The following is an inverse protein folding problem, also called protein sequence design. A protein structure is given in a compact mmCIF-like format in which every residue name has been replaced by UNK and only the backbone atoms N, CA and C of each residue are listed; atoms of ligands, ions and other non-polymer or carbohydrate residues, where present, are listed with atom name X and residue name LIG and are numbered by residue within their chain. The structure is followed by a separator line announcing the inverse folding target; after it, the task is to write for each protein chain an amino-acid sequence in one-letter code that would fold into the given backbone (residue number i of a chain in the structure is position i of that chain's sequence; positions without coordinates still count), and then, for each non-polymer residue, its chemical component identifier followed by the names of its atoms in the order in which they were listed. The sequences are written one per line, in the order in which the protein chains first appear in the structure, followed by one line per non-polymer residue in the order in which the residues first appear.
data_IF_345360967033
#
_entry.id   IF_345360967033
#
_cell.length_a   1.000
_cell.length_b   1.000
_cell.length_c   1.000
_cell.angle_alpha   90.00
_cell.angle_beta   90.00
_cell.angle_gamma   90.00
#
_symmetry.space_group_name_H-M   'P 1'
#
loop_
_entity.id
_entity.type
_entity.pdbx_description
1 polymer ?
#
# COMPACT_ATOMS: atom_id res chain seq x y z
N UNK A 1 -43.97 0.79 33.13
CA UNK A 1 -42.21 0.49 33.93
C UNK A 1 -41.47 1.39 32.55
N UNK A 2 -40.64 2.29 32.44
CA UNK A 2 -39.67 2.65 31.75
C UNK A 2 -38.67 2.07 32.37
N UNK A 3 -37.79 0.98 31.31
CA UNK A 3 -36.49 0.54 31.28
C UNK A 3 -35.82 1.79 31.10
N UNK A 4 -35.26 2.00 32.55
CA UNK A 4 -33.96 2.91 32.08
C UNK A 4 -33.17 2.36 31.36
N UNK A 5 -32.79 2.44 30.70
CA UNK A 5 -31.51 1.50 30.34
C UNK A 5 -30.36 2.09 30.71
N UNK A 6 -29.28 1.40 31.70
CA UNK A 6 -28.50 2.41 31.96
C UNK A 6 -27.48 2.71 31.05
N UNK A 7 -27.45 4.25 31.11
CA UNK A 7 -26.80 4.98 30.14
C UNK A 7 -25.19 4.57 31.08
N UNK A 8 -24.50 3.97 29.90
CA UNK A 8 -22.86 3.64 30.57
C UNK A 8 -22.29 4.85 30.42
N UNK A 9 -21.49 4.96 31.93
CA UNK A 9 -20.80 6.46 32.01
C UNK A 9 -20.03 6.98 30.75
N UNK A 10 -19.21 5.82 29.89
CA UNK A 10 -18.57 5.54 28.67
C UNK A 10 -19.61 5.42 27.64
N UNK A 11 -19.10 5.54 26.08
CA UNK A 11 -19.90 4.80 25.02
C UNK A 11 -19.10 3.51 24.69
N UNK A 12 -19.60 2.44 24.52
CA UNK A 12 -19.07 0.87 24.68
C UNK A 12 -17.71 0.85 24.06
N UNK A 13 -18.04 1.54 22.70
CA UNK A 13 -17.18 1.33 21.40
C UNK A 13 -15.77 2.33 21.85
N UNK A 14 -15.88 3.70 22.40
CA UNK A 14 -14.80 4.35 23.33
C UNK A 14 -14.04 3.45 24.49
N UNK A 15 -15.00 2.59 25.34
CA UNK A 15 -14.11 1.60 26.29
C UNK A 15 -13.72 0.44 25.58
N UNK A 16 -13.96 -0.19 24.71
CA UNK A 16 -13.40 -1.12 23.89
C UNK A 16 -12.04 -0.73 23.06
N UNK A 17 -12.34 0.11 22.51
CA UNK A 17 -10.81 0.71 21.86
C UNK A 17 -9.81 1.37 22.48
N UNK A 18 -10.09 2.06 23.68
CA UNK A 18 -9.18 2.34 25.02
C UNK A 18 -8.83 1.55 25.70
N UNK A 19 -9.33 0.34 26.38
CA UNK A 19 -8.78 -0.85 26.55
C UNK A 19 -7.88 -1.58 25.95
N UNK A 20 -8.44 -1.82 24.74
CA UNK A 20 -7.19 -2.55 23.56
C UNK A 20 -6.19 -1.83 23.55
N UNK A 21 -6.31 -0.02 22.70
CA UNK A 21 -4.51 0.21 23.23
C UNK A 21 -3.65 0.45 24.64
N UNK A 22 -4.90 0.08 26.03
CA UNK A 22 -4.31 0.33 26.89
C UNK A 22 -3.55 -1.23 27.47
N UNK A 23 -4.58 -2.61 27.05
CA UNK A 23 -3.57 -3.61 26.87
C UNK A 23 -2.11 -4.32 25.91
N UNK A 24 -2.48 -3.42 24.95
CA UNK A 24 -1.81 -3.28 24.01
C UNK A 24 0.15 -2.25 24.64
N UNK A 25 -0.54 -1.54 25.40
CA UNK A 25 0.63 -0.22 25.62
C UNK A 25 1.19 -0.94 27.37
N UNK A 26 0.27 -1.64 27.96
CA UNK A 26 0.73 -2.24 29.32
C UNK A 26 1.40 -3.54 29.65
N UNK A 27 0.42 -4.51 28.41
CA UNK A 27 0.56 -5.96 28.65
C UNK A 27 1.48 -6.45 27.88
N UNK A 28 1.51 -6.14 26.30
CA UNK A 28 2.00 -6.79 25.24
C UNK A 28 3.50 -6.24 24.54
N UNK A 29 4.25 -7.09 24.24
CA UNK A 29 5.59 -6.68 23.75
C UNK A 29 5.72 -5.95 22.79
N UNK A 30 6.05 -4.30 23.12
CA UNK A 30 5.68 -3.33 21.71
C UNK A 30 7.12 -3.82 20.90
N UNK A 31 8.02 -4.68 20.98
CA UNK A 31 8.61 -4.90 19.59
C UNK A 31 8.43 -6.34 19.44
N UNK A 32 9.00 -6.37 18.08
CA UNK A 32 8.87 -7.74 17.15
C UNK A 32 10.00 -8.93 18.13
N UNK A 33 9.06 -9.66 18.40
CA UNK A 33 9.90 -11.55 19.15
C UNK A 33 10.99 -11.88 18.11
N UNK A 34 11.94 -11.86 18.86
CA UNK A 34 12.80 -13.36 17.79
C UNK A 34 12.09 -14.83 17.63
N UNK A 35 11.26 -14.94 18.74
CA UNK A 35 10.59 -16.22 18.53
C UNK A 35 9.01 -15.84 18.21
N UNK A 36 8.19 -16.91 17.80
CA UNK A 36 6.88 -16.70 17.28
C UNK A 36 5.71 -16.19 18.49
N UNK A 37 5.46 -15.37 18.45
CA UNK A 37 4.27 -14.58 19.63
C UNK A 37 3.61 -15.54 20.22
N UNK A 38 2.64 -16.56 19.21
CA UNK A 38 1.96 -17.50 19.71
C UNK A 38 2.70 -18.32 20.54
N UNK A 39 4.19 -19.10 20.67
CA UNK A 39 4.74 -20.07 21.82
C UNK A 39 4.76 -19.37 23.18
N UNK A 40 4.54 -17.96 23.13
CA UNK A 40 4.39 -17.61 24.49
C UNK A 40 5.76 -17.79 25.79
N UNK A 41 6.84 -18.23 24.60
CA UNK A 41 8.15 -18.15 25.60
C UNK A 41 8.49 -16.50 26.05
N UNK A 42 8.17 -15.88 25.62
CA UNK A 42 7.92 -14.89 25.70
C UNK A 42 7.59 -14.09 27.31
N UNK A 43 6.89 -14.69 27.92
CA UNK A 43 6.56 -15.00 29.24
C UNK A 43 7.63 -15.70 30.34
N UNK A 44 8.36 -16.08 29.96
CA UNK A 44 9.14 -17.05 30.32
C UNK A 44 10.80 -16.11 30.39
N UNK A 45 11.30 -16.07 28.80
CA UNK A 45 12.02 -14.72 28.75
C UNK A 45 12.11 -13.27 29.39
N UNK A 46 12.06 -13.33 30.38
CA UNK A 46 12.40 -12.11 31.29
C UNK A 46 11.19 -11.27 31.44
N UNK A 47 10.11 -11.36 31.18
CA UNK A 47 8.82 -10.33 31.30
C UNK A 47 8.35 -10.05 32.29
N UNK A 48 7.72 -8.89 32.69
CA UNK A 48 7.94 -7.73 32.11
C UNK A 48 9.62 -6.80 31.80
N UNK A 49 9.75 -7.30 32.22
CA UNK A 49 11.10 -6.35 32.24
C UNK A 49 12.31 -5.83 31.29
N UNK A 50 12.82 -7.10 30.53
CA UNK A 50 13.29 -7.33 29.72
C UNK A 50 13.26 -6.81 28.44
N UNK A 51 14.12 -5.98 27.82
CA UNK A 51 13.61 -4.43 27.04
C UNK A 51 13.15 -5.14 25.63
N UNK A 52 13.84 -6.79 25.17
CA UNK A 52 13.14 -7.45 24.21
C UNK A 52 11.67 -7.86 24.31
N UNK A 53 10.88 -8.28 25.09
CA UNK A 53 9.70 -9.06 25.80
C UNK A 53 8.94 -7.86 26.55
N UNK A 54 9.60 -6.42 26.47
CA UNK A 54 9.01 -5.77 27.62
C UNK A 54 7.80 -4.65 26.73
N UNK A 55 6.33 -4.97 27.82
CA UNK A 55 5.49 -3.67 27.05
C UNK A 55 6.31 -2.62 27.05
N UNK A 56 5.28 -1.01 25.86
CA UNK A 56 6.02 0.14 26.02
C UNK A 56 5.87 0.54 27.43
N UNK A 57 4.65 0.05 28.42
CA UNK A 57 4.69 1.22 29.86
C UNK A 57 5.75 0.84 30.45
N UNK A 58 6.20 -0.84 30.27
CA UNK A 58 7.72 -1.14 31.12
C UNK A 58 8.56 -0.67 30.82
N UNK A 59 9.28 0.08 29.26
CA UNK A 59 10.21 0.53 28.76
C UNK A 59 9.95 1.68 29.34
N UNK A 60 9.39 2.54 29.50
CA UNK A 60 9.40 3.92 29.99
C UNK A 60 9.23 4.11 31.44
N UNK A 61 8.51 3.18 31.72
CA UNK A 61 9.27 3.24 33.17
C UNK A 61 10.40 3.06 33.96
N UNK A 62 11.26 1.92 32.80
CA UNK A 62 12.77 1.22 33.33
C UNK A 62 13.57 2.94 32.71
N UNK A 63 12.69 3.93 32.19
CA UNK A 63 13.72 5.20 31.63
C UNK A 63 14.29 4.75 30.02
N UNK A 64 14.16 3.45 29.40
CA UNK A 64 14.36 3.39 28.24
C UNK A 64 13.06 3.84 26.69
N UNK A 65 13.44 3.72 26.15
CA UNK A 65 12.91 4.03 24.82
C UNK A 65 11.64 5.37 25.21
N UNK A 66 12.12 6.16 25.76
CA UNK A 66 11.03 7.21 26.35
C UNK A 66 10.57 7.82 25.24
N UNK A 67 10.53 7.73 24.07
CA UNK A 67 9.91 8.32 22.68
C UNK A 67 8.43 7.61 23.17
N UNK A 68 8.53 6.18 23.83
CA UNK A 68 6.71 5.67 23.77
C UNK A 68 6.17 6.23 25.16
N UNK A 69 6.77 6.84 25.56
CA UNK A 69 6.07 7.73 26.64
C UNK A 69 4.65 8.55 26.20
N UNK A 70 4.91 9.37 25.52
CA UNK A 70 3.66 10.38 25.10
C UNK A 70 2.23 9.14 24.77
N UNK A 71 2.22 7.80 24.18
CA UNK A 71 1.50 7.16 23.87
C UNK A 71 0.94 7.32 24.95
N UNK A 72 1.09 7.38 26.32
CA UNK A 72 0.46 6.50 26.98
C UNK A 72 -0.70 7.16 27.54
N UNK A 73 -0.36 9.02 27.89
CA UNK A 73 -1.51 9.57 28.31
C UNK A 73 -2.31 9.97 27.62
N UNK A 74 -2.13 9.81 25.49
CA UNK A 74 -2.67 9.79 24.84
C UNK A 74 -3.94 8.87 25.06
N UNK A 75 -3.69 7.60 25.04
CA UNK A 75 -4.57 6.32 25.37
C UNK A 75 -5.76 6.48 26.74
N UNK A 76 -5.07 7.26 27.97
CA UNK A 76 -5.70 7.81 28.72
C UNK A 76 -6.77 8.57 28.63
N UNK A 77 -6.20 10.10 27.20
CA UNK A 77 -7.29 11.21 26.86
C UNK A 77 -8.47 10.92 26.27
N UNK A 78 -9.61 9.63 26.10
CA UNK A 78 -10.94 9.52 25.85
C UNK A 78 -11.30 9.24 27.49
N UNK A 79 -10.66 9.19 28.39
CA UNK A 79 -11.54 9.08 29.62
C UNK A 79 -12.36 10.40 30.22
N UNK A 80 -11.49 11.26 29.76
CA UNK A 80 -12.40 12.46 30.10
C UNK A 80 -13.37 12.76 29.50
N UNK A 81 -14.03 11.75 28.68
CA UNK A 81 -15.09 11.48 28.21
C UNK A 81 -16.20 11.29 28.91
N UNK A 82 -15.92 11.16 30.16
CA UNK A 82 -16.93 9.90 31.07
C UNK A 82 -18.16 11.05 31.28
N UNK A 83 -19.26 10.47 31.34
CA UNK A 83 -20.68 11.05 31.36
C UNK A 83 -20.78 11.72 30.36
N UNK A 84 -20.28 12.15 28.88
CA UNK A 84 -20.44 12.98 28.20
C UNK A 84 -21.28 11.84 26.67
N UNK A 85 -22.35 12.66 26.31
CA UNK A 85 -22.94 12.18 24.65
C UNK A 85 -22.37 11.98 23.42
N UNK A 86 -22.37 11.31 22.37
CA UNK A 86 -21.99 11.23 21.71
C UNK A 86 -22.57 12.90 20.06
N UNK A 87 -23.29 12.97 20.81
CA UNK A 87 -24.12 14.49 20.17
C UNK A 87 -23.13 15.45 21.07
N UNK A 88 -22.48 15.56 21.92
CA UNK A 88 -21.28 16.80 22.32
C UNK A 88 -20.45 16.94 21.47
N UNK A 89 -20.42 17.87 20.99
CA UNK A 89 -19.21 18.41 20.22
C UNK A 89 -18.02 18.32 20.64
N UNK A 90 -17.59 18.45 21.62
CA UNK A 90 -15.94 18.30 22.48
C UNK A 90 -16.05 16.68 22.41
N UNK A 91 -17.42 15.72 22.43
CA UNK A 91 -16.74 13.91 22.29
C UNK A 91 -16.24 13.38 20.70
N UNK A 92 -16.46 13.83 19.48
CA UNK A 92 -15.82 14.05 18.39
C UNK A 92 -14.74 14.28 17.98
N UNK A 93 -14.44 15.88 19.08
CA UNK A 93 -13.66 16.47 17.95
C UNK A 93 -12.16 16.09 19.40
N UNK A 94 -12.33 15.63 20.47
CA UNK A 94 -11.35 14.95 21.67
C UNK A 94 -10.83 13.47 20.52
N UNK A 95 -12.01 12.76 20.39
CA UNK A 95 -11.22 11.42 19.55
C UNK A 95 -10.79 11.82 18.45
N UNK A 96 -11.25 12.71 17.78
CA UNK A 96 -10.47 13.11 16.28
C UNK A 96 -9.07 13.48 16.81
N UNK A 97 -8.84 14.23 17.41
CA UNK A 97 -7.21 14.71 18.01
C UNK A 97 -6.50 13.95 18.74
N UNK A 98 -7.22 12.88 19.52
CA UNK A 98 -6.23 11.87 20.12
C UNK A 98 -5.84 10.83 19.56
N UNK A 99 -7.34 10.52 18.78
CA UNK A 99 -6.63 9.31 17.49
C UNK A 99 -5.45 9.72 16.35
N UNK A 100 -6.16 11.09 16.04
CA UNK A 100 -4.72 11.15 14.55
C UNK A 100 -3.47 11.82 15.28
N UNK A 101 -3.25 12.30 16.52
CA UNK A 101 -2.01 12.35 17.31
C UNK A 101 -1.64 10.87 17.38
N UNK A 102 -2.14 10.07 17.97
CA UNK A 102 -1.32 8.53 18.37
C UNK A 102 -1.54 8.39 16.63
N UNK A 103 -2.30 8.09 15.63
CA UNK A 103 -1.39 7.44 14.91
C UNK A 103 -0.45 8.18 14.04
N UNK A 104 -0.32 9.88 13.88
CA UNK A 104 0.69 10.28 13.32
C UNK A 104 2.05 10.09 14.21
N UNK A 105 1.91 10.32 15.72
CA UNK A 105 2.96 9.91 16.38
C UNK A 105 3.41 8.78 16.11
N UNK A 106 2.64 7.73 15.95
CA UNK A 106 3.02 6.02 16.26
C UNK A 106 3.96 6.11 14.44
N UNK A 107 3.05 6.32 13.35
CA UNK A 107 4.49 6.38 12.24
C UNK A 107 5.34 7.37 12.10
N UNK A 108 5.31 8.45 12.71
CA UNK A 108 6.86 9.44 12.65
C UNK A 108 7.54 7.85 13.96
N UNK A 109 7.36 7.74 14.56
CA UNK A 109 8.21 6.66 15.51
C UNK A 109 8.58 5.82 15.02
N UNK A 110 7.32 4.91 14.01
CA UNK A 110 8.02 3.81 13.52
C UNK A 110 8.94 3.56 12.23
N UNK A 111 8.67 5.26 11.60
CA UNK A 111 9.47 5.27 9.93
C UNK A 111 10.26 6.30 10.45
N UNK A 112 10.34 6.93 11.51
CA UNK A 112 11.89 7.55 11.41
C UNK A 112 13.01 6.96 12.45
N UNK A 113 12.95 6.20 13.23
CA UNK A 113 13.33 5.25 13.82
C UNK A 113 13.85 3.60 13.43
N UNK A 114 14.92 3.35 13.24
CA UNK A 114 15.27 2.02 12.39
C UNK A 114 16.41 1.72 13.01
N UNK A 115 16.64 0.75 12.28
CA UNK A 115 18.00 -0.83 12.82
C UNK A 115 19.11 -0.04 13.57
N UNK A 116 19.27 1.36 12.69
CA UNK A 116 20.84 1.82 12.91
C UNK A 116 20.53 3.31 13.61
N UNK A 117 19.59 3.53 13.89
CA UNK A 117 19.15 5.25 14.59
C UNK A 117 18.22 5.86 13.85
N UNK A 118 18.30 7.22 13.59
CA UNK A 118 17.64 7.65 12.81
C UNK A 118 17.54 8.03 11.10
N UNK A 119 16.34 7.51 10.63
CA UNK A 119 16.19 7.20 9.08
C UNK A 119 16.53 8.64 8.51
N UNK A 120 15.87 9.95 9.32
CA UNK A 120 16.02 11.07 8.66
C UNK A 120 17.34 11.94 9.59
N UNK A 121 17.81 12.50 8.23
CA UNK A 121 19.93 12.75 8.98
C UNK A 121 19.07 14.59 9.53
N UNK A 122 17.84 14.64 9.63
CA UNK A 122 17.70 15.60 10.30
C UNK A 122 17.19 15.84 12.01
N UNK A 123 16.78 14.80 12.25
CA UNK A 123 16.29 14.01 13.58
C UNK A 123 17.32 14.02 14.20
N UNK A 124 18.28 13.51 13.91
CA UNK A 124 19.92 13.39 14.28
C UNK A 124 20.50 15.06 14.65
N UNK A 125 20.31 15.75 14.01
CA UNK A 125 20.75 17.62 14.27
C UNK A 125 19.96 17.85 15.54
N UNK A 126 18.43 17.63 15.61
CA UNK A 126 17.50 18.36 16.53
C UNK A 126 17.52 17.23 17.84
N UNK A 127 18.12 15.96 17.94
CA UNK A 127 17.55 15.23 19.08
C UNK A 127 18.80 14.79 19.68
N UNK A 128 20.26 14.82 18.81
CA UNK A 128 21.24 14.47 18.85
C UNK A 128 21.20 12.57 17.90
N UNK A 129 22.65 11.75 18.16
CA UNK A 129 22.79 10.76 17.76
C UNK A 129 21.74 9.56 18.46
N UNK A 130 21.07 8.53 18.18
CA UNK A 130 20.60 7.72 18.92
C UNK A 130 21.46 6.92 18.98
N UNK A 131 21.93 6.55 20.37
CA UNK A 131 23.04 5.02 20.50
C UNK A 131 21.81 3.86 20.34
N UNK A 132 20.32 3.80 20.48
CA UNK A 132 19.64 2.76 20.22
C UNK A 132 18.78 2.62 19.36
N UNK A 133 18.26 1.03 19.34
CA UNK A 133 17.44 0.59 17.68
C UNK A 133 16.48 0.38 18.04
N UNK A 134 15.76 0.69 16.95
CA UNK A 134 14.40 -0.08 16.98
C UNK A 134 13.78 -0.82 16.26
N UNK A 135 13.56 -2.14 17.05
CA UNK A 135 13.41 -3.13 16.24
C UNK A 135 11.92 -2.99 15.57
N UNK A 136 11.34 -4.76 14.46
CA UNK A 136 9.86 -4.52 14.32
C UNK A 136 9.08 -4.38 14.90
N UNK A 137 7.73 -3.86 14.63
CA UNK A 137 7.10 -3.21 15.77
C UNK A 137 6.22 -4.56 16.24
N UNK A 138 5.43 -5.25 17.47
CA UNK A 138 5.31 -5.89 18.06
C UNK A 138 3.84 -5.99 17.47
N UNK A 139 2.90 -7.32 18.60
CA UNK A 139 1.46 -6.84 19.11
C UNK A 139 0.87 -6.04 19.72
N UNK A 140 1.88 -4.88 20.78
CA UNK A 140 1.52 -4.68 21.12
C UNK A 140 1.28 -2.80 20.74
N UNK A 141 2.12 -2.93 19.73
CA UNK A 141 2.14 -1.78 18.76
C UNK A 141 0.85 -2.00 18.13
N UNK A 142 0.45 -3.10 17.21
CA UNK A 142 -0.62 -3.29 16.84
C UNK A 142 -1.43 -2.96 16.92
N UNK A 143 -1.94 -3.18 18.55
CA UNK A 143 -2.95 -2.70 18.76
C UNK A 143 -3.38 -1.15 19.59
N UNK A 144 -1.87 -0.66 19.53
CA UNK A 144 -1.92 0.71 20.29
C UNK A 144 -2.57 1.53 18.99
N UNK A 145 -1.74 1.37 17.73
CA UNK A 145 -2.52 1.81 16.55
C UNK A 145 -3.57 1.78 15.95
N UNK A 146 -4.02 0.69 16.55
CA UNK A 146 -5.43 0.08 15.71
C UNK A 146 -6.02 0.83 16.59
N UNK A 147 -6.27 0.84 17.88
CA UNK A 147 -6.93 1.73 19.18
C UNK A 147 -6.72 3.37 18.74
N UNK A 148 -5.94 3.91 18.18
CA UNK A 148 -6.07 5.05 18.29
C UNK A 148 -6.76 5.30 16.68
N UNK A 149 -6.48 4.50 15.68
CA UNK A 149 -7.39 4.74 14.26
C UNK A 149 -8.65 4.51 14.75
N UNK A 150 -8.93 3.10 15.58
CA UNK A 150 -10.74 3.19 15.66
C UNK A 150 -11.43 4.29 16.57
N UNK A 151 -10.68 5.33 17.43
CA UNK A 151 -11.12 6.08 18.44
C UNK A 151 -11.02 7.47 17.30
N UNK A 152 -10.10 7.81 16.49
CA UNK A 152 -10.00 8.51 15.30
C UNK A 152 -11.41 8.37 14.22
N UNK A 153 -11.38 7.57 13.66
CA UNK A 153 -12.79 6.99 13.28
C UNK A 153 -14.46 7.31 13.88
N UNK A 154 -14.04 6.68 15.26
CA UNK A 154 -15.09 7.44 15.87
C UNK A 154 -15.54 8.48 16.44
N UNK A 155 -14.41 9.30 16.26
CA UNK A 155 -14.59 10.58 16.78
C UNK A 155 -15.09 10.99 15.07
N UNK A 156 -14.85 10.99 13.99
CA UNK A 156 -15.16 11.29 12.88
C UNK A 156 -16.60 10.99 12.33
N UNK A 157 -17.40 9.65 12.80
CA UNK A 157 -18.48 9.15 12.68
C UNK A 157 -19.48 10.18 13.92
N UNK A 158 -19.05 10.50 15.04
CA UNK A 158 -19.60 11.24 16.01
C UNK A 158 -20.08 12.82 15.14
N UNK A 159 -18.98 13.25 14.70
CA UNK A 159 -18.98 14.75 13.49
C UNK A 159 -20.19 14.29 12.44
N UNK A 160 -20.82 13.36 12.16
CA UNK A 160 -21.82 12.98 11.28
C UNK A 160 -20.96 12.26 10.20
N UNK A 161 -19.88 11.77 9.55
CA UNK A 161 -19.37 11.14 8.75
C UNK A 161 -19.84 9.64 8.11
N UNK A 162 -20.53 10.23 6.86
CA UNK A 162 -21.40 8.58 6.71
C UNK A 162 -22.79 8.70 7.37
N UNK A 163 -23.29 9.32 7.93
CA UNK A 163 -24.37 9.39 8.51
C UNK A 163 -24.04 8.85 10.26
N UNK A 164 -22.83 8.95 10.15
CA UNK A 164 -22.33 8.58 11.83
C UNK A 164 -22.55 7.35 12.30
N UNK A 165 -22.29 6.45 10.92
CA UNK A 165 -21.70 4.77 11.29
C UNK A 165 -20.69 4.54 11.68
N UNK A 166 -20.26 4.21 12.64
CA UNK A 166 -19.46 3.58 13.57
C UNK A 166 -18.73 2.53 12.63
N UNK A 167 -19.57 1.57 12.12
CA UNK A 167 -18.99 0.27 11.36
C UNK A 167 -17.95 0.72 10.20
N UNK A 168 -18.83 1.51 9.60
CA UNK A 168 -18.87 2.03 8.00
C UNK A 168 -17.40 2.93 7.98
N UNK A 169 -17.63 3.66 8.79
CA UNK A 169 -16.91 4.78 8.90
C UNK A 169 -15.13 3.88 9.44
N UNK A 170 -15.33 3.34 10.50
CA UNK A 170 -14.14 2.07 10.93
C UNK A 170 -13.28 1.59 9.83
N UNK A 171 -14.47 1.04 8.80
CA UNK A 171 -13.98 -0.09 7.57
C UNK A 171 -13.01 0.70 6.77
N UNK A 172 -14.02 1.93 6.17
CA UNK A 172 -13.12 2.76 5.42
C UNK A 172 -11.59 3.45 5.80
N UNK A 173 -12.01 4.12 6.86
CA UNK A 173 -10.30 4.53 7.90
C UNK A 173 -9.25 3.12 7.85
N UNK A 174 -9.58 2.00 8.71
CA UNK A 174 -8.84 0.82 8.22
C UNK A 174 -8.18 0.59 6.81
N UNK A 175 -9.27 0.38 5.97
CA UNK A 175 -8.88 0.24 4.38
C UNK A 175 -7.84 1.19 4.29
N UNK A 176 -7.67 3.02 4.19
CA UNK A 176 -7.47 3.89 4.35
C UNK A 176 -5.81 3.67 4.72
N UNK A 177 -6.58 3.54 6.13
CA UNK A 177 -4.52 2.88 6.70
C UNK A 177 -3.94 2.08 6.43
N UNK A 178 -4.60 1.20 6.08
CA UNK A 178 -3.29 -0.32 5.31
C UNK A 178 -3.16 0.01 4.29
N UNK A 179 -3.99 0.91 3.13
CA UNK A 179 -2.90 0.96 2.13
C UNK A 179 -2.53 2.22 1.84
N UNK A 180 -2.60 3.04 2.86
CA UNK A 180 -1.80 4.01 3.34
C UNK A 180 0.06 4.04 3.65
N UNK A 181 -0.12 3.01 4.65
CA UNK A 181 1.08 2.46 5.04
C UNK A 181 1.85 1.26 3.89
N UNK A 182 1.02 0.60 3.39
CA UNK A 182 1.81 -0.11 2.85
C UNK A 182 1.81 0.04 1.00
N UNK A 183 0.99 0.88 0.66
CA UNK A 183 1.36 1.36 -0.57
C UNK A 183 1.91 2.49 -1.03
N UNK A 184 1.35 3.46 -0.12
CA UNK A 184 1.49 4.99 -0.17
C UNK A 184 2.97 5.08 0.52
N UNK A 185 2.99 4.75 1.46
CA UNK A 185 4.76 5.18 2.39
C UNK A 185 6.07 4.27 1.91
N UNK A 186 5.70 3.09 1.19
CA UNK A 186 6.98 2.95 0.66
C UNK A 186 7.52 3.49 -1.15
N UNK A 187 5.80 3.90 -1.55
CA UNK A 187 6.35 4.86 -2.99
C UNK A 187 6.55 6.39 -2.56
N UNK A 188 6.09 6.90 -1.15
CA UNK A 188 6.94 8.15 -1.05
C UNK A 188 8.12 7.80 -0.52
N UNK A 189 8.66 6.33 0.20
CA UNK A 189 9.99 6.71 0.33
C UNK A 189 10.76 6.40 -0.85
N UNK A 190 10.54 5.52 -1.74
CA UNK A 190 11.10 5.58 -3.01
C UNK A 190 11.44 6.90 -3.89
N UNK A 191 9.97 7.74 -3.33
CA UNK A 191 10.33 8.94 -4.37
C UNK A 191 11.43 10.22 -3.60
N UNK A 192 11.57 9.92 -2.01
CA UNK A 192 11.97 10.40 -1.22
C UNK A 192 13.52 10.31 -1.50
N UNK A 193 13.69 8.99 -1.46
CA UNK A 193 15.43 8.50 -2.07
C UNK A 193 15.81 9.30 -3.34
N UNK A 194 15.08 9.04 -4.34
CA UNK A 194 15.48 9.91 -5.97
C UNK A 194 16.08 11.77 -5.16
N UNK A 195 15.76 12.09 -4.12
CA UNK A 195 15.94 13.18 -4.05
C UNK A 195 17.40 13.20 -2.98
N UNK A 196 17.79 12.18 -2.42
CA UNK A 196 19.23 11.71 -2.03
C UNK A 196 20.38 11.83 -2.46
N UNK A 197 21.37 12.65 -1.97
CA UNK A 197 22.83 12.75 -2.64
C UNK A 197 23.36 11.57 -1.98
N UNK A 198 24.73 11.50 -2.83
CA UNK A 198 25.20 10.30 -3.01
C UNK A 198 26.16 10.35 -0.99
N UNK A 199 26.39 11.67 -0.68
CA UNK A 199 26.74 12.14 0.84
C UNK A 199 25.83 11.72 1.74
N UNK A 200 24.16 11.74 1.39
CA UNK A 200 22.82 11.39 1.99
C UNK A 200 22.59 12.86 2.26
N UNK A 201 22.68 14.15 1.98
CA UNK A 201 21.69 15.09 2.00
C UNK A 201 20.89 15.28 1.07
N UNK A 202 19.55 16.12 1.36
CA UNK A 202 18.27 16.72 0.44
C UNK A 202 18.73 17.28 -0.78
N UNK A 203 18.76 16.79 -2.13
CA UNK A 203 18.84 18.16 -2.82
C UNK A 203 17.49 18.18 -3.96
N UNK A 204 17.23 19.33 -4.23
CA UNK A 204 15.99 19.70 -5.16
C UNK A 204 16.58 19.97 -6.80
N UNK A 205 18.26 20.35 -6.78
CA UNK A 205 18.33 20.76 -7.96
C UNK A 205 18.55 19.16 -8.76
N UNK A 206 19.22 18.28 -8.10
CA UNK A 206 19.97 17.29 -8.51
C UNK A 206 18.30 16.41 -8.80
N UNK A 207 17.36 16.15 -7.91
CA UNK A 207 16.24 15.84 -8.34
C UNK A 207 15.74 16.34 -9.84
N UNK A 208 15.97 17.69 -9.22
CA UNK A 208 15.39 18.45 -10.83
C UNK A 208 16.08 17.92 -12.15
N UNK A 209 17.25 17.62 -11.96
CA UNK A 209 18.37 17.19 -13.23
C UNK A 209 18.43 16.05 -13.32
N UNK A 210 17.64 14.98 -12.51
CA UNK A 210 17.03 13.43 -12.83
C UNK A 210 16.26 13.35 -13.49
N UNK A 211 15.02 13.98 -12.96
CA UNK A 211 13.52 14.14 -13.55
C UNK A 211 13.74 14.80 -15.05
N UNK A 212 14.41 15.85 -15.13
CA UNK A 212 14.83 16.84 -16.53
C UNK A 212 15.96 16.05 -17.29
N UNK A 213 16.13 14.58 -17.23
CA UNK A 213 17.71 13.79 -17.87
C UNK A 213 17.04 13.85 -19.34
N UNK A 214 18.06 14.27 -20.52
CA UNK A 214 17.35 14.07 -21.75
C UNK A 214 17.13 12.04 -22.12
N UNK A 215 17.50 11.50 -21.12
CA UNK A 215 17.54 10.12 -21.35
C UNK A 215 15.91 9.75 -21.38
N UNK A 216 15.16 10.48 -20.36
CA UNK A 216 13.41 10.30 -19.73
C UNK A 216 12.63 11.05 -21.40
N UNK A 217 13.52 12.27 -21.28
CA UNK A 217 12.83 13.18 -22.52
C UNK A 217 12.91 13.66 -23.81
N UNK A 218 14.44 13.02 -24.10
CA UNK A 218 14.95 13.18 -25.68
C UNK A 218 13.99 13.26 -26.31
N UNK A 219 13.70 13.87 -27.68
CA UNK A 219 13.04 14.11 -28.94
C UNK A 219 13.80 13.74 -29.92
N UNK A 220 15.21 13.26 -29.78
CA UNK A 220 16.02 13.12 -30.76
C UNK A 220 15.46 12.42 -32.46
N UNK A 221 15.06 11.15 -31.72
CA UNK A 221 14.18 10.30 -33.05
C UNK A 221 12.92 11.37 -33.96
N UNK A 222 12.55 12.11 -33.86
CA UNK A 222 12.34 13.04 -34.62
C UNK A 222 12.92 14.00 -35.81
N UNK A 223 13.99 14.15 -35.24
CA UNK A 223 15.20 14.61 -35.78
C UNK A 223 16.82 14.24 -36.25
N UNK A 224 16.20 12.71 -36.62
CA UNK A 224 17.33 12.29 -37.38
C UNK A 224 18.25 11.61 -36.01
N UNK A 225 18.04 11.14 -34.95
CA UNK A 225 18.88 10.90 -34.16
C UNK A 225 18.54 9.50 -33.50
N UNK A 226 19.40 8.52 -33.31
CA UNK A 226 18.92 7.37 -32.87
C UNK A 226 17.63 6.60 -32.46
N UNK A 227 17.71 7.43 -31.23
CA UNK A 227 16.30 7.17 -30.41
C UNK A 227 15.49 7.86 -29.51
N UNK A 228 14.29 8.14 -29.15
CA UNK A 228 13.64 8.95 -28.35
C UNK A 228 13.78 8.53 -26.88
N UNK A 229 13.89 9.39 -26.14
CA UNK A 229 13.35 9.16 -24.36
C UNK A 229 12.95 8.29 -24.24
N UNK A 230 13.00 7.65 -23.01
CA UNK A 230 11.98 6.33 -22.77
C UNK A 230 10.95 7.34 -21.79
N UNK A 231 10.59 8.03 -21.67
CA UNK A 231 8.88 8.50 -21.37
C UNK A 231 8.02 8.73 -22.88
N UNK A 232 8.56 8.94 -23.82
CA UNK A 232 8.04 9.07 -25.06
C UNK A 232 7.35 7.76 -25.78
N UNK A 233 8.75 6.74 -25.84
CA UNK A 233 8.54 5.40 -25.78
C UNK A 233 7.47 5.04 -25.38
N UNK A 234 6.98 4.77 -23.64
CA UNK A 234 6.80 4.26 -22.86
C UNK A 234 5.06 4.89 -22.96
N UNK A 235 4.90 5.66 -23.72
CA UNK A 235 4.07 7.01 -23.45
C UNK A 235 3.29 6.09 -24.87
N UNK A 236 4.11 6.23 -25.86
CA UNK A 236 3.48 5.53 -27.16
C UNK A 236 3.41 4.28 -27.65
N UNK A 237 3.83 3.55 -26.28
CA UNK A 237 3.44 1.79 -26.15
C UNK A 237 1.89 1.80 -25.53
N UNK A 238 1.95 2.45 -24.60
CA UNK A 238 0.73 2.78 -23.32
C UNK A 238 -0.58 3.27 -24.97
N UNK A 239 0.04 4.41 -25.35
CA UNK A 239 -1.45 4.56 -26.11
C UNK A 239 -1.68 3.16 -26.78
N UNK A 240 -0.40 2.83 -27.84
CA UNK A 240 -1.20 1.52 -28.86
C UNK A 240 -1.88 0.20 -28.06
N UNK A 241 -1.11 0.02 -26.84
CA UNK A 241 -1.49 -0.65 -26.16
C UNK A 241 -3.23 -0.76 -25.63
N UNK A 242 -3.39 0.28 -25.08
CA UNK A 242 -4.83 0.60 -24.72
C UNK A 242 -5.78 0.50 -25.48
N UNK A 243 -5.00 1.41 -26.83
CA UNK A 243 -6.45 1.53 -27.88
C UNK A 243 -6.51 -0.20 -28.40
N UNK A 244 -5.68 -0.56 -28.85
CA UNK A 244 -5.88 -2.28 -29.40
C UNK A 244 -6.46 -3.33 -28.20
N UNK A 245 -6.20 -3.36 -26.78
CA UNK A 245 -6.75 -3.63 -25.78
C UNK A 245 -7.70 -3.57 -25.93
N UNK A 246 -8.43 -2.24 -25.83
CA UNK A 246 -9.63 -1.78 -25.67
C UNK A 246 -10.71 -2.61 -27.03
N UNK A 247 -10.23 -2.12 -28.16
CA UNK A 247 -10.70 -2.66 -29.37
C UNK A 247 -10.92 -4.38 -29.64
N UNK A 248 -10.23 -4.64 -28.66
CA UNK A 248 -10.36 -6.06 -29.00
C UNK A 248 -10.87 -6.95 -27.73
N UNK A 249 -11.16 -6.00 -26.22
CA UNK A 249 -11.68 -6.62 -25.45
C UNK A 249 -13.45 -5.88 -25.87
N UNK A 250 -13.24 -4.78 -26.56
CA UNK A 250 -14.89 -4.72 -27.12
C UNK A 250 -15.90 -5.71 -28.13
N UNK A 251 -14.62 -5.94 -29.28
CA UNK A 251 -15.08 -7.39 -29.96
C UNK A 251 -15.28 -8.32 -29.36
N UNK A 252 -14.59 -8.98 -28.67
CA UNK A 252 -15.01 -10.20 -27.18
C UNK A 252 -16.39 -9.67 -26.66
N UNK A 253 -16.34 -8.34 -25.99
CA UNK A 253 -17.41 -8.13 -25.10
C UNK A 253 -18.84 -8.37 -26.26
N UNK A 254 -18.38 -8.00 -27.42
CA UNK A 254 -19.81 -7.93 -27.78
C UNK A 254 -20.08 -9.25 -28.37
N UNK A 255 -19.42 -10.23 -29.19
CA UNK A 255 -19.16 -11.64 -29.39
C UNK A 255 -20.19 -12.31 -28.40
N UNK A 256 -19.49 -12.49 -27.08
CA UNK A 256 -20.06 -13.43 -25.87
C UNK A 256 -21.52 -12.32 -25.55
N UNK A 257 -22.11 -11.14 -25.56
CA UNK A 257 -23.05 -10.83 -25.21
C UNK A 257 -23.89 -10.60 -25.77
N UNK A 258 -24.10 -10.26 -27.33
CA UNK A 258 -24.62 -10.08 -28.34
C UNK A 258 -25.22 -11.01 -29.43
N UNK A 259 -23.99 -11.87 -29.61
CA UNK A 259 -24.02 -12.71 -30.96
C UNK A 259 -24.45 -14.07 -30.56
N UNK A 260 -25.24 -14.39 -29.71
CA UNK A 260 -25.74 -16.15 -29.22
C UNK A 260 -24.48 -16.93 -29.50
N UNK A 261 -23.50 -16.65 -29.40
CA UNK A 261 -22.25 -17.48 -29.81
C UNK A 261 -22.41 -18.79 -28.80
N UNK A 262 -22.43 -20.06 -29.81
CA UNK A 262 -23.00 -21.59 -28.91
C UNK A 262 -21.46 -21.68 -28.07
N UNK A 263 -20.50 -21.26 -28.08
CA UNK A 263 -19.33 -21.63 -26.93
C UNK A 263 -18.73 -20.17 -26.65
N UNK A 264 -20.06 -19.04 -26.34
CA UNK A 264 -19.17 -18.39 -25.41
C UNK A 264 -18.81 -18.11 -23.98
N UNK A 265 -19.34 -19.27 -23.51
CA UNK A 265 -18.72 -19.80 -22.20
C UNK A 265 -17.25 -20.58 -22.43
N UNK A 266 -17.18 -21.00 -22.86
CA UNK A 266 -15.46 -21.31 -23.42
C UNK A 266 -14.63 -20.37 -23.99
N UNK A 267 -15.10 -19.02 -24.94
CA UNK A 267 -14.63 -18.08 -25.61
C UNK A 267 -14.18 -17.16 -24.05
N UNK A 268 -15.58 -17.23 -23.17
CA UNK A 268 -15.20 -16.33 -21.76
C UNK A 268 -13.94 -16.52 -21.01
N UNK A 269 -13.84 -18.23 -20.99
CA UNK A 269 -12.78 -19.19 -20.45
C UNK A 269 -11.35 -18.54 -20.75
N UNK A 270 -11.23 -19.27 -21.63
CA UNK A 270 -10.07 -18.61 -22.67
C UNK A 270 -9.39 -17.55 -22.82
N UNK A 271 -10.54 -16.53 -22.65
CA UNK A 271 -9.97 -14.59 -22.55
C UNK A 271 -9.58 -14.14 -21.48
N UNK A 272 -9.92 -14.88 -20.26
CA UNK A 272 -9.22 -14.55 -19.17
C UNK A 272 -8.42 -15.74 -18.60
N UNK A 273 -8.08 -16.92 -19.41
CA UNK A 273 -7.02 -17.51 -18.87
C UNK A 273 -5.46 -16.40 -18.84
N UNK A 274 -4.88 -15.90 -19.53
CA UNK A 274 -3.92 -15.05 -19.74
C UNK A 274 -3.63 -14.09 -17.95
N UNK A 275 -4.19 -14.13 -17.42
CA UNK A 275 -4.93 -12.89 -15.90
C UNK A 275 -4.34 -13.87 -14.97
N UNK A 276 -4.38 -15.45 -15.50
CA UNK A 276 -3.47 -16.39 -14.17
C UNK A 276 -2.34 -16.71 -14.50
N UNK A 277 -1.88 -16.50 -15.58
CA UNK A 277 -0.74 -16.87 -15.92
C UNK A 277 0.52 -15.20 -15.99
N UNK A 278 1.53 -15.95 -15.20
CA UNK A 278 2.80 -14.98 -14.46
C UNK A 278 2.74 -13.84 -16.39
N UNK A 279 3.30 -12.50 -15.77
CA UNK A 279 3.63 -12.10 -17.14
C UNK A 279 4.79 -12.67 -17.70
N UNK A 280 5.80 -12.61 -16.97
CA UNK A 280 7.14 -13.50 -17.21
C UNK A 280 6.69 -14.99 -18.41
N UNK A 281 5.71 -15.61 -18.20
CA UNK A 281 5.69 -16.44 -18.94
C UNK A 281 5.25 -16.02 -20.07
N UNK A 282 4.12 -15.39 -20.57
CA UNK A 282 3.76 -14.85 -21.63
C UNK A 282 5.46 -14.22 -22.59
N UNK A 283 5.81 -13.19 -21.88
CA UNK A 283 7.50 -12.86 -23.06
C UNK A 283 8.09 -14.26 -22.84
N UNK A 284 8.30 -15.31 -22.32
CA UNK A 284 8.53 -15.85 -22.68
C UNK A 284 8.27 -16.90 -23.84
N UNK A 285 7.56 -17.48 -23.85
CA UNK A 285 6.31 -17.56 -24.91
C UNK A 285 6.49 -17.00 -26.04
N UNK A 286 6.41 -15.62 -26.00
CA UNK A 286 6.83 -14.94 -27.40
C UNK A 286 8.26 -15.20 -27.86
N UNK A 287 8.87 -14.68 -26.87
CA UNK A 287 10.59 -15.23 -27.37
C UNK A 287 11.02 -16.55 -27.73
N UNK A 288 10.19 -17.42 -27.29
CA UNK A 288 10.51 -19.42 -28.07
C UNK A 288 10.18 -19.06 -28.78
N UNK A 289 9.11 -18.12 -29.15
CA UNK A 289 8.17 -18.35 -30.81
C UNK A 289 8.61 -17.84 -31.89
N UNK A 290 8.93 -16.64 -31.47
CA UNK A 290 9.38 -15.43 -32.30
C UNK A 290 10.76 -14.96 -32.13
N UNK A 291 11.63 -15.39 -31.25
CA UNK A 291 12.95 -15.14 -31.17
C UNK A 291 14.14 -15.70 -32.32
N UNK A 292 15.22 -15.19 -32.22
CA UNK A 292 15.90 -15.10 -32.82
C UNK A 292 16.45 -16.64 -33.48
N UNK A 293 16.01 -17.59 -32.78
CA UNK A 293 16.31 -19.38 -32.79
C UNK A 293 14.58 -20.12 -32.27
N UNK A 294 13.81 -18.82 -32.64
CA UNK A 294 12.27 -19.13 -32.39
C UNK A 294 11.88 -20.38 -33.54
N UNK A 295 10.85 -21.17 -32.99
CA UNK A 295 10.64 -21.85 -33.59
C UNK A 295 9.58 -21.93 -34.91
N UNK A 296 8.95 -20.51 -35.35
CA UNK A 296 8.50 -19.96 -35.82
C UNK A 296 9.36 -18.75 -37.02
N UNK A 297 10.05 -18.44 -36.29
CA UNK A 297 11.25 -17.67 -36.98
C UNK A 297 12.14 -18.91 -37.75
N UNK A 298 12.65 -19.83 -37.23
CA UNK A 298 13.31 -20.66 -37.81
C UNK A 298 12.42 -21.28 -39.46
N UNK A 299 11.20 -21.61 -38.92
CA UNK A 299 10.53 -22.44 -39.67
C UNK A 299 10.18 -21.18 -40.94
N UNK A 300 10.19 -20.25 -40.82
CA UNK A 300 10.48 -19.13 -41.74
C UNK A 300 11.29 -19.24 -42.50
N UNK A 301 12.63 -19.06 -41.49
CA UNK A 301 13.99 -18.84 -42.88
C UNK A 301 14.04 -19.80 -43.30
N UNK A 302 13.85 -21.06 -43.23
CA UNK A 302 13.55 -22.59 -43.67
C UNK A 302 12.96 -22.05 -45.17
N UNK A 303 11.74 -21.92 -44.65
CA UNK A 303 10.63 -21.57 -46.26
C UNK A 303 10.85 -20.98 -46.76
N UNK A 304 11.11 -19.64 -46.63
CA UNK A 304 11.38 -17.99 -47.16
C UNK A 304 12.69 -17.74 -47.39
N UNK A 305 13.84 -18.28 -46.85
CA UNK A 305 15.39 -17.85 -47.14
C UNK A 305 15.74 -16.79 -46.77
N UNK A 306 14.36 -16.20 -45.27
CA UNK A 306 14.74 -14.78 -44.89
C UNK A 306 15.86 -14.92 -43.73
N UNK A 307 16.74 -14.00 -43.13
CA UNK A 307 17.06 -14.15 -42.17
C UNK A 307 16.21 -13.94 -40.79
N UNK A 308 16.06 -14.52 -39.68
CA UNK A 308 16.06 -13.77 -38.40
C UNK A 308 16.28 -12.84 -38.05
N UNK A 309 15.38 -11.47 -38.10
CA UNK A 309 16.13 -10.19 -37.60
C UNK A 309 15.86 -10.49 -36.08
N UNK A 310 15.98 -9.33 -35.11
CA UNK A 310 15.66 -9.27 -33.39
C UNK A 310 14.29 -8.33 -33.68
N UNK A 311 13.39 -8.37 -34.68
CA UNK A 311 11.98 -7.52 -34.29
C UNK A 311 11.51 -7.72 -32.65
N UNK A 312 11.40 -8.97 -32.86
CA UNK A 312 10.62 -8.90 -31.59
C UNK A 312 11.07 -8.37 -30.32
N UNK A 313 12.51 -7.74 -30.03
CA UNK A 313 13.18 -7.47 -28.86
C UNK A 313 13.11 -5.68 -28.70
N UNK A 314 12.10 -5.26 -29.84
CA UNK A 314 11.41 -4.00 -29.14
C UNK A 314 9.48 -3.82 -29.36
N UNK A 315 9.78 -2.84 -29.79
CA UNK A 315 8.02 -2.11 -30.03
C UNK A 315 7.21 -3.26 -30.22
N UNK A 316 7.46 -4.64 -31.58
CA UNK A 316 6.33 -5.31 -31.63
C UNK A 316 6.04 -6.45 -30.78
N UNK A 317 7.67 -6.81 -29.92
CA UNK A 317 7.08 -7.92 -29.02
C UNK A 317 6.62 -7.22 -28.08
N UNK A 318 6.95 -5.89 -27.59
CA UNK A 318 6.60 -5.79 -25.93
C UNK A 318 4.79 -5.08 -26.53
N UNK A 319 4.39 -4.73 -27.84
CA UNK A 319 2.88 -4.71 -27.73
C UNK A 319 1.93 -5.80 -27.63
N UNK A 320 3.06 -7.11 -28.44
CA UNK A 320 2.25 -8.54 -28.35
C UNK A 320 1.98 -8.75 -26.98
N UNK A 321 3.20 -8.71 -26.27
CA UNK A 321 2.80 -9.26 -24.79
C UNK A 321 1.92 -8.62 -23.74
N UNK A 322 1.97 -7.31 -24.25
CA UNK A 322 1.00 -6.53 -23.39
C UNK A 322 -0.37 -6.73 -24.05
N UNK A 323 -0.63 -6.77 -25.28
CA UNK A 323 -1.90 -7.08 -25.82
C UNK A 323 -2.69 -8.73 -25.28
N UNK A 324 -2.03 -9.35 -25.30
CA UNK A 324 -1.88 -10.34 -24.39
C UNK A 324 -2.42 -10.74 -23.01
N UNK A 325 -1.53 -10.02 -22.09
CA UNK A 325 -1.50 -9.34 -20.91
C UNK A 325 -2.79 -9.02 -20.61
N UNK A 326 -2.92 -7.80 -21.13
CA UNK A 326 -3.91 -6.53 -20.97
C UNK A 326 -5.62 -6.71 -21.75
N UNK A 327 -5.79 -7.66 -22.55
CA UNK A 327 -7.02 -7.49 -23.30
C UNK A 327 -7.87 -7.95 -22.05
N UNK A 328 -7.64 -9.00 -21.62
CA UNK A 328 -8.36 -10.11 -20.54
C UNK A 328 -9.27 -9.14 -19.51
N UNK A 329 -8.48 -8.34 -18.83
CA UNK A 329 -8.95 -6.93 -18.13
C UNK A 329 -9.56 -6.02 -18.84
N UNK A 330 -9.64 -5.68 -20.09
CA UNK A 330 -10.44 -4.83 -20.74
C UNK A 330 -11.63 -5.50 -21.70
N UNK A 331 -11.43 -6.62 -21.92
CA UNK A 331 -12.54 -7.30 -22.04
C UNK A 331 -13.68 -7.35 -20.98
N UNK A 332 -13.10 -7.81 -19.58
CA UNK A 332 -14.18 -8.12 -17.79
C UNK A 332 -14.85 -6.59 -18.22
N UNK A 333 -13.96 -5.50 -17.64
CA UNK A 333 -14.54 -4.05 -17.66
C UNK A 333 -15.70 -3.95 -18.98
N UNK A 334 -15.27 -4.40 -20.64
CA UNK A 334 -16.19 -4.35 -21.06
C UNK A 334 -17.83 -4.88 -21.21
N UNK A 335 -17.40 -5.73 -20.85
CA UNK A 335 -18.76 -6.31 -20.40
C UNK A 335 -19.64 -5.89 -19.64
N UNK A 336 -19.37 -5.49 -18.39
CA UNK A 336 -19.95 -4.86 -17.47
C UNK A 336 -20.65 -3.04 -18.17
N UNK A 337 -19.87 -2.39 -19.01
CA UNK A 337 -20.34 -1.47 -19.47
C UNK A 337 -21.31 -2.06 -20.85
N UNK A 338 -21.38 -3.35 -21.50
CA UNK A 338 -22.26 -3.48 -22.84
C UNK A 338 -23.17 -4.07 -22.38
N UNK A 339 -23.38 -4.88 -21.03
CA UNK A 339 -24.48 -5.32 -20.76
C UNK A 339 -25.66 -3.74 -19.70
N UNK A 340 -24.99 -3.11 -19.07
CA UNK A 340 -25.95 -2.05 -18.43
C UNK A 340 -26.43 -1.22 -19.57
N UNK A 341 -26.02 -1.06 -21.03
CA UNK A 341 -26.70 -0.64 -21.77
C UNK A 341 -27.57 -1.41 -22.21
N UNK A 342 -28.35 -2.21 -21.99
CA UNK A 342 -29.61 -3.12 -22.37
C UNK A 342 -31.02 -2.03 -21.98
#
# INVERSE_FOLDING_TARGET
MRVRTATSALHPTVVLWTAVGLVGYALLPWYGLESNFFTLSWLLDGYPHDDDVAPALFLVLQGEKLWLAPLGPLLLAPLLLWGRRKSDPFFGNLLIVVGATGVAYFLLQGFGIGLRGFQWQWLTWLVGELDDRQFGMGWGALLVSSAFLFLFTLGLAARGAVAGDEFVVGSIGFVVAVVTVFIFMPIGQMLGSALLTQEGDYSLPIFLAKLSSDRLWNLGCLFGGPRCGVAWNSLFLAILVGVMTTALGLVFALVVTRTGFRYGALLRALTVLPIITPPFVIGLAIILLFGLSGAINLGFAELIGVRPTRWIYGLPGLLMAQMLAFTPIAFLVMIGVVEGVS
#
